data_IF_457398223797
#
_entry.id   IF_457398223797
#
_cell.length_a   1.000
_cell.length_b   1.000
_cell.length_c   1.000
_cell.angle_alpha   90.00
_cell.angle_beta   90.00
_cell.angle_gamma   90.00
#
_symmetry.space_group_name_H-M   'P 1'
#
loop_
_entity.id
_entity.type
_entity.pdbx_description
1 polymer ?
#
# COMPACT_ATOMS: atom_id res chain seq x y z
N UNK A 1 -29.53 -32.73 -59.60
CA UNK A 1 -30.64 -32.55 -58.34
C UNK A 1 -30.09 -33.31 -57.26
N UNK A 2 -28.64 -34.25 -57.18
CA UNK A 2 -28.13 -35.08 -55.99
C UNK A 2 -27.15 -33.55 -55.42
N UNK A 3 -26.35 -32.64 -56.39
CA UNK A 3 -25.82 -31.22 -55.32
C UNK A 3 -26.23 -30.53 -54.91
N UNK A 4 -27.79 -30.36 -55.08
CA UNK A 4 -28.41 -29.36 -54.25
C UNK A 4 -28.87 -29.85 -52.89
N UNK A 5 -28.73 -30.61 -52.54
CA UNK A 5 -29.29 -31.29 -51.06
C UNK A 5 -28.06 -31.20 -50.83
N UNK A 6 -26.53 -31.67 -51.01
CA UNK A 6 -25.73 -31.46 -50.60
C UNK A 6 -24.78 -30.22 -50.10
N UNK A 7 -25.07 -28.93 -50.59
CA UNK A 7 -25.55 -27.53 -50.37
C UNK A 7 -25.66 -27.30 -49.00
N UNK A 8 -27.10 -27.39 -49.48
CA UNK A 8 -28.01 -27.02 -48.69
C UNK A 8 -27.61 -27.77 -47.41
N UNK A 9 -27.56 -28.66 -47.02
CA UNK A 9 -27.52 -29.60 -45.93
C UNK A 9 -26.18 -28.70 -45.32
N UNK A 10 -25.07 -28.96 -46.30
CA UNK A 10 -23.64 -28.00 -45.45
C UNK A 10 -23.63 -26.53 -44.83
N UNK A 11 -24.35 -25.58 -45.97
CA UNK A 11 -24.83 -24.42 -45.50
C UNK A 11 -25.59 -24.57 -44.52
N UNK A 12 -26.66 -24.66 -44.41
CA UNK A 12 -27.44 -25.17 -42.92
C UNK A 12 -26.61 -25.57 -41.94
N UNK A 13 -25.89 -26.65 -41.60
CA UNK A 13 -24.64 -26.71 -40.74
C UNK A 13 -23.88 -25.75 -40.64
N UNK A 14 -23.07 -25.19 -41.45
CA UNK A 14 -22.46 -23.72 -41.43
C UNK A 14 -23.40 -22.16 -40.39
N UNK A 15 -24.55 -22.23 -41.37
CA UNK A 15 -25.41 -21.27 -40.47
C UNK A 15 -25.82 -21.34 -39.16
N UNK A 16 -25.47 -22.89 -38.78
CA UNK A 16 -26.01 -22.90 -37.08
C UNK A 16 -24.71 -22.59 -36.43
N UNK A 17 -23.58 -23.85 -37.04
CA UNK A 17 -22.32 -22.67 -36.00
C UNK A 17 -22.23 -21.56 -35.87
N UNK A 18 -22.19 -20.59 -37.13
CA UNK A 18 -22.33 -19.09 -37.10
C UNK A 18 -22.88 -18.79 -35.92
N UNK A 19 -24.37 -19.15 -36.05
CA UNK A 19 -25.65 -18.65 -34.75
C UNK A 19 -25.21 -18.88 -33.46
N UNK A 20 -24.54 -20.01 -33.29
CA UNK A 20 -23.47 -20.13 -32.02
C UNK A 20 -22.87 -19.22 -31.20
N UNK A 21 -21.83 -18.61 -32.51
CA UNK A 21 -20.80 -18.01 -32.07
C UNK A 21 -21.20 -16.70 -32.07
N UNK A 22 -22.46 -15.74 -32.89
CA UNK A 22 -23.01 -15.04 -32.69
C UNK A 22 -23.67 -14.87 -31.29
N UNK A 23 -24.36 -15.70 -30.82
CA UNK A 23 -24.83 -15.84 -29.33
C UNK A 23 -24.24 -15.70 -28.32
N UNK A 24 -22.41 -16.34 -28.67
CA UNK A 24 -21.69 -16.11 -27.27
C UNK A 24 -21.04 -14.61 -27.25
N UNK A 25 -20.57 -14.01 -28.85
CA UNK A 25 -20.28 -12.82 -28.67
C UNK A 25 -21.14 -11.57 -28.48
N UNK A 26 -22.51 -12.02 -27.91
CA UNK A 26 -23.60 -10.77 -27.58
C UNK A 26 -24.16 -10.43 -26.41
N UNK A 27 -22.89 -11.41 -25.78
CA UNK A 27 -22.36 -11.46 -24.14
C UNK A 27 -23.74 -11.17 -23.03
N UNK A 28 -24.94 -11.76 -24.41
CA UNK A 28 -26.38 -12.01 -23.23
C UNK A 28 -26.23 -12.46 -21.60
N UNK A 29 -25.16 -12.94 -21.64
CA UNK A 29 -24.92 -13.76 -20.07
C UNK A 29 -23.75 -12.73 -19.68
N UNK A 30 -23.70 -11.97 -18.82
CA UNK A 30 -23.01 -10.90 -18.05
C UNK A 30 -21.64 -11.46 -17.56
N UNK A 31 -20.41 -11.61 -17.55
CA UNK A 31 -19.27 -11.97 -17.04
C UNK A 31 -19.61 -11.24 -15.89
N UNK A 32 -19.46 -12.39 -14.90
CA UNK A 32 -19.33 -11.89 -13.31
C UNK A 32 -18.18 -11.60 -13.06
N UNK A 33 -18.29 -10.22 -13.01
CA UNK A 33 -16.51 -9.46 -12.96
C UNK A 33 -16.66 -9.46 -11.09
N UNK A 34 -15.74 -9.99 -10.83
CA UNK A 34 -15.25 -10.44 -8.92
C UNK A 34 -15.16 -8.94 -8.89
N UNK A 35 -16.44 -8.10 -8.11
CA UNK A 35 -15.83 -6.48 -7.38
C UNK A 35 -15.56 -6.93 -6.07
N UNK A 36 -14.32 -6.49 -5.88
CA UNK A 36 -13.32 -6.77 -4.75
C UNK A 36 -13.68 -6.19 -3.49
N UNK A 37 -14.38 -6.97 -2.98
CA UNK A 37 -14.85 -6.90 -1.35
C UNK A 37 -14.24 -6.03 -1.02
N UNK A 38 -14.35 -4.86 -0.45
CA UNK A 38 -14.29 -3.84 0.21
C UNK A 38 -14.26 -3.93 1.89
N UNK A 39 -13.04 -4.64 2.22
CA UNK A 39 -13.03 -4.63 3.39
C UNK A 39 -12.80 -3.31 3.84
N UNK A 40 -13.29 -2.80 5.08
CA UNK A 40 -12.58 -1.41 5.82
C UNK A 40 -10.65 -1.20 6.10
N UNK A 41 -10.72 -2.74 6.21
CA UNK A 41 -8.95 -2.78 6.78
C UNK A 41 -8.49 -3.37 5.53
N UNK A 42 -8.75 -2.87 3.89
CA UNK A 42 -7.79 -2.86 3.32
C UNK A 42 -6.67 -2.64 2.92
N UNK A 43 -5.50 -2.94 2.90
CA UNK A 43 -4.01 -3.09 2.50
C UNK A 43 -4.50 -2.63 0.62
N UNK A 44 -4.25 -1.18 0.71
CA UNK A 44 -4.43 -0.99 -0.64
C UNK A 44 -2.69 -0.99 -1.36
N UNK A 45 -2.59 -1.03 -2.53
CA UNK A 45 -1.44 -1.13 -3.24
C UNK A 45 -1.34 0.28 -3.78
N UNK A 46 0.05 0.93 -3.08
CA UNK A 46 0.09 2.32 -3.15
C UNK A 46 0.81 1.93 -4.21
N UNK A 47 1.05 2.91 -4.98
CA UNK A 47 2.01 2.91 -6.55
C UNK A 47 3.56 3.57 -5.65
N UNK A 48 4.32 2.76 -5.77
CA UNK A 48 6.02 3.17 -6.38
C UNK A 48 6.49 3.74 -6.75
N UNK A 49 7.04 4.84 -6.73
CA UNK A 49 7.62 5.82 -7.75
C UNK A 49 8.53 5.11 -8.12
N UNK A 50 9.77 5.44 -9.56
CA UNK A 50 10.66 4.92 -10.29
C UNK A 50 11.76 4.63 -9.50
N UNK A 51 11.99 5.64 -8.50
CA UNK A 51 13.30 5.51 -7.54
C UNK A 51 12.82 4.40 -6.53
N UNK A 52 11.49 3.94 -6.63
CA UNK A 52 11.35 2.66 -5.41
C UNK A 52 10.83 3.55 -4.14
N UNK A 53 10.60 5.22 -3.92
CA UNK A 53 10.17 5.75 -2.68
C UNK A 53 8.91 5.75 -2.61
N UNK A 54 8.13 5.81 -1.90
CA UNK A 54 6.52 6.09 -1.44
C UNK A 54 6.41 7.53 -1.22
N UNK A 55 5.70 8.70 -1.50
CA UNK A 55 5.51 9.74 -0.41
C UNK A 55 4.08 10.14 -0.36
N UNK A 56 3.83 10.19 0.99
CA UNK A 56 2.71 9.66 2.13
C UNK A 56 2.03 11.74 2.15
N UNK A 57 1.14 12.00 2.03
CA UNK A 57 0.48 13.17 2.23
C UNK A 57 -0.77 12.89 2.44
N UNK A 58 -0.89 13.54 4.18
CA UNK A 58 -2.33 13.57 4.82
C UNK A 58 -3.06 14.63 4.50
N UNK A 59 -3.84 14.74 3.97
CA UNK A 59 -4.63 16.08 3.92
C UNK A 59 -6.12 16.12 5.13
N UNK A 60 -6.51 15.35 5.86
CA UNK A 60 -7.63 15.16 6.43
C UNK A 60 -7.34 14.33 7.68
N UNK A 61 -6.48 14.27 8.27
CA UNK A 61 -5.50 13.60 9.36
C UNK A 61 -4.83 14.48 10.34
N UNK A 62 -4.76 14.53 11.59
CA UNK A 62 -4.02 15.25 12.37
C UNK A 62 -2.74 14.27 12.84
N UNK A 63 -2.94 12.97 12.55
CA UNK A 63 -1.67 11.98 13.21
C UNK A 63 -1.79 10.57 11.67
N UNK A 64 -0.82 10.22 12.64
CA UNK A 64 -0.18 8.95 11.33
C UNK A 64 0.40 7.88 12.40
N UNK A 65 0.34 6.91 12.46
CA UNK A 65 0.72 5.84 13.53
C UNK A 65 2.09 5.10 12.23
N UNK A 66 3.03 4.56 13.01
CA UNK A 66 4.10 4.62 11.69
C UNK A 66 5.01 3.69 12.64
N UNK A 67 5.43 2.14 12.17
CA UNK A 67 6.24 1.40 12.67
C UNK A 67 7.50 1.69 12.11
N UNK A 68 8.60 1.99 12.63
CA UNK A 68 10.26 2.42 12.05
C UNK A 68 11.17 1.86 12.14
N UNK A 69 11.90 1.31 11.47
CA UNK A 69 12.94 0.27 11.06
C UNK A 69 14.13 1.34 11.06
N UNK A 70 14.54 2.06 10.86
CA UNK A 70 15.37 2.95 10.40
C UNK A 70 15.35 4.41 9.49
N UNK A 71 16.02 5.41 10.12
CA UNK A 71 15.72 6.76 10.06
C UNK A 71 16.96 7.33 9.60
N UNK A 72 17.24 7.71 8.11
CA UNK A 72 18.67 8.29 7.28
C UNK A 72 18.50 9.76 7.11
N UNK A 73 18.69 10.66 7.90
CA UNK A 73 18.17 12.20 7.32
C UNK A 73 20.02 12.43 6.97
N UNK A 74 19.98 13.52 5.79
CA UNK A 74 21.11 14.37 5.90
C UNK A 74 21.20 15.31 6.84
N UNK A 75 20.25 16.13 7.34
CA UNK A 75 20.67 17.04 8.43
C UNK A 75 20.02 16.38 10.07
N UNK A 76 19.86 17.54 11.03
CA UNK A 76 19.62 17.11 12.58
C UNK A 76 17.96 17.01 12.31
N UNK A 77 17.65 15.62 12.94
CA UNK A 77 16.05 15.58 12.87
C UNK A 77 16.04 15.98 14.12
N UNK A 78 15.07 17.03 14.40
CA UNK A 78 13.93 17.31 16.14
C UNK A 78 13.23 16.08 15.78
N UNK A 79 13.07 15.96 17.35
CA UNK A 79 12.11 14.72 18.12
C UNK A 79 11.58 15.04 18.75
N UNK A 80 10.45 15.10 19.30
CA UNK A 80 9.98 15.23 20.81
C UNK A 80 9.21 14.05 20.93
N UNK A 81 10.31 13.80 22.02
CA UNK A 81 9.96 12.50 22.87
C UNK A 81 9.11 12.75 23.85
N UNK A 82 7.90 11.53 24.20
CA UNK A 82 7.46 11.42 24.86
C UNK A 82 7.65 10.43 26.07
N UNK A 83 7.78 9.44 25.68
CA UNK A 83 7.82 8.34 26.53
C UNK A 83 9.47 7.46 26.07
N UNK A 84 10.07 6.40 26.06
CA UNK A 84 11.19 5.88 25.73
C UNK A 84 11.41 4.48 26.39
N UNK A 85 11.12 3.41 25.62
CA UNK A 85 11.62 1.95 26.41
C UNK A 85 11.69 1.03 25.68
N UNK A 86 13.35 0.65 26.61
CA UNK A 86 14.45 -0.14 25.50
C UNK A 86 14.34 -1.30 26.69
N UNK A 87 14.74 -2.34 26.24
CA UNK A 87 15.12 -3.81 26.60
C UNK A 87 16.76 -3.55 27.84
N UNK A 88 17.58 -2.63 27.34
CA UNK A 88 18.72 -2.73 27.24
C UNK A 88 18.89 -1.14 28.07
N UNK A 89 20.41 -0.80 27.68
CA UNK A 89 20.62 0.51 28.38
C UNK A 89 21.13 1.76 26.89
N UNK A 90 20.10 2.90 27.34
CA UNK A 90 20.02 3.89 25.83
C UNK A 90 21.23 4.97 26.78
N UNK A 91 22.73 4.85 25.21
CA UNK A 91 23.29 5.99 25.56
C UNK A 91 22.97 6.33 24.37
N UNK A 92 23.14 7.89 25.23
CA UNK A 92 22.35 9.55 24.98
C UNK A 92 23.61 10.05 25.05
N UNK A 93 24.35 11.28 23.68
CA UNK A 93 25.13 11.98 24.09
C UNK A 93 23.89 13.39 24.02
N UNK A 94 23.93 14.12 25.03
CA UNK A 94 23.85 15.68 25.43
C UNK A 94 24.43 16.53 25.05
N UNK A 95 24.42 17.68 24.61
CA UNK A 95 25.43 19.24 24.59
C UNK A 95 24.70 20.00 25.12
N UNK A 96 23.15 19.90 25.18
CA UNK A 96 22.85 21.18 26.29
C UNK A 96 21.49 20.67 26.60
N UNK A 97 20.86 21.46 27.75
CA UNK A 97 20.26 20.89 28.74
C UNK A 97 19.03 22.44 29.28
N UNK A 98 17.85 22.70 29.04
CA UNK A 98 17.00 23.41 29.76
C UNK A 98 18.35 25.37 29.29
N UNK A 99 18.47 25.12 28.20
CA UNK A 99 19.15 26.06 27.70
C UNK A 99 21.02 26.12 28.21
N UNK A 100 21.28 25.58 29.21
CA UNK A 100 22.72 25.22 29.29
C UNK A 100 23.28 24.06 28.85
N UNK A 101 24.76 24.26 28.48
CA UNK A 101 25.85 23.40 27.68
C UNK A 101 26.42 22.39 28.64
N UNK A 102 26.29 20.97 28.31
CA UNK A 102 26.74 20.19 28.96
C UNK A 102 27.88 20.12 28.99
N UNK A 103 29.41 20.45 29.53
CA UNK A 103 30.47 20.60 29.09
C UNK A 103 31.72 19.46 30.11
N UNK A 104 30.23 18.75 31.20
CA UNK A 104 31.79 17.65 31.58
C UNK A 104 30.71 16.38 32.04
N UNK A 105 31.37 15.16 32.08
CA UNK A 105 31.08 13.98 32.00
C UNK A 105 30.38 13.41 33.81
N UNK A 106 29.96 14.80 34.47
CA UNK A 106 29.34 14.70 35.39
C UNK A 106 28.24 13.82 36.01
N UNK A 107 27.74 13.66 36.70
CA UNK A 107 26.33 13.09 36.82
C UNK A 107 25.34 14.37 36.23
N UNK A 108 23.99 13.85 35.67
CA UNK A 108 23.09 14.59 35.13
C UNK A 108 21.98 14.61 36.54
N UNK A 109 21.63 15.70 36.84
CA UNK A 109 20.51 15.68 38.13
C UNK A 109 18.91 15.40 37.14
N UNK A 110 18.24 14.00 37.53
CA UNK A 110 16.88 13.74 36.79
C UNK A 110 16.12 13.86 38.38
N UNK A 111 15.01 13.74 37.82
CA UNK A 111 13.96 13.69 37.93
C UNK A 111 13.03 12.15 37.67
N UNK A 112 12.70 11.58 39.20
CA UNK A 112 12.19 10.05 38.73
C UNK A 112 10.40 10.30 38.97
N UNK A 113 9.68 9.70 37.86
CA UNK A 113 8.04 10.18 37.44
C UNK A 113 8.33 8.40 37.63
N UNK A 114 7.96 7.94 39.13
CA UNK A 114 7.13 6.97 39.36
C UNK A 114 5.63 6.39 39.11
#
# INVERSE_FOLDING_TARGET
>A
MKNDTYTKTVLTIIAICLTIIAIKDLEIIPRAYANEINNPNSYKLVPVNEDGSITVKLINSDEIDVNIKNIETYDKLKVDINTISTRDELDINIDEIGGSYVSSGGPIKVKLQN
#
